data_IF_996153033927
#
_entry.id   IF_996153033927
#
_cell.length_a   1.000
_cell.length_b   1.000
_cell.length_c   1.000
_cell.angle_alpha   90.00
_cell.angle_beta   90.00
_cell.angle_gamma   90.00
#
_symmetry.space_group_name_H-M   'P 1'
#
loop_
_entity.id
_entity.type
_entity.pdbx_description
1 polymer ?
#
# COMPACT_ATOMS: atom_id res chain seq x y z
N UNK A 1 9.18 9.42 2.34
CA UNK A 1 10.05 9.28 0.92
C UNK A 1 10.65 7.61 1.38
N UNK A 2 10.26 6.49 0.48
CA UNK A 2 10.82 5.19 1.09
C UNK A 2 12.17 4.77 0.52
N UNK A 3 12.43 5.62 -0.08
CA UNK A 3 13.85 5.73 -1.62
C UNK A 3 14.42 7.16 -1.24
N UNK A 4 15.77 6.95 -1.45
CA UNK A 4 16.63 7.64 -1.78
C UNK A 4 17.24 7.39 -3.08
N UNK A 5 17.54 8.77 -3.47
CA UNK A 5 18.17 8.88 -4.99
C UNK A 5 19.51 9.67 -4.87
N UNK A 6 20.40 8.23 -4.94
CA UNK A 6 21.96 8.71 -5.57
C UNK A 6 22.17 9.54 -7.01
N UNK A 7 22.96 10.24 -7.14
CA UNK A 7 23.35 10.58 -8.71
C UNK A 7 24.78 10.41 -9.30
N UNK A 8 25.52 10.02 -10.11
CA UNK A 8 26.49 9.30 -10.22
C UNK A 8 26.99 8.27 -11.26
N UNK A 9 27.74 7.93 -11.51
CA UNK A 9 28.64 6.94 -12.25
C UNK A 9 28.04 5.58 -11.88
N UNK A 10 28.00 5.12 -10.27
CA UNK A 10 27.47 4.56 -8.88
C UNK A 10 26.39 5.05 -8.30
N UNK A 11 25.33 5.94 -9.15
CA UNK A 11 24.11 6.18 -8.78
C UNK A 11 22.84 4.93 -8.50
N UNK A 12 21.77 5.38 -8.19
CA UNK A 12 20.57 4.50 -8.17
C UNK A 12 19.98 4.71 -6.79
N UNK A 13 19.41 3.85 -6.69
CA UNK A 13 18.07 3.92 -5.63
C UNK A 13 18.66 2.52 -3.96
N UNK A 14 18.59 3.79 -3.02
CA UNK A 14 18.70 2.63 -1.75
C UNK A 14 17.40 3.11 -1.02
N UNK A 15 17.01 1.71 0.14
CA UNK A 15 16.14 2.26 0.70
C UNK A 15 16.38 3.33 1.97
N UNK A 16 15.36 3.85 2.52
CA UNK A 16 15.65 4.81 3.66
C UNK A 16 15.11 4.45 4.76
N UNK A 17 15.03 3.18 5.41
CA UNK A 17 14.97 2.53 6.44
C UNK A 17 15.14 1.05 5.94
N UNK A 18 15.13 0.30 7.33
CA UNK A 18 15.03 -0.87 6.97
C UNK A 18 13.68 -1.81 6.55
N UNK A 19 13.95 -2.74 6.08
CA UNK A 19 13.02 -3.53 5.32
C UNK A 19 11.57 -3.76 6.26
N UNK A 20 12.22 -4.11 7.16
CA UNK A 20 11.20 -4.33 8.71
C UNK A 20 10.53 -3.34 8.92
N UNK A 21 11.04 -1.73 8.84
CA UNK A 21 10.51 -0.95 9.21
C UNK A 21 9.52 0.05 7.99
N UNK A 22 9.33 -0.89 6.84
CA UNK A 22 8.54 -0.12 5.87
C UNK A 22 7.28 -1.19 5.86
N UNK A 23 6.20 -0.66 6.11
CA UNK A 23 4.96 -1.46 5.63
C UNK A 23 4.34 -1.51 4.37
N UNK A 24 3.59 -2.51 3.97
CA UNK A 24 2.94 -2.31 2.67
C UNK A 24 2.35 -0.68 2.43
N UNK A 25 1.68 -0.58 3.62
CA UNK A 25 0.81 0.67 3.43
C UNK A 25 1.82 1.98 2.87
N UNK A 26 3.14 1.85 3.62
CA UNK A 26 3.94 2.86 3.40
C UNK A 26 4.23 2.98 2.03
N UNK A 27 4.51 1.54 1.23
CA UNK A 27 4.30 1.41 -0.29
C UNK A 27 3.23 2.04 -1.36
N UNK A 28 2.42 1.36 -0.47
CA UNK A 28 1.57 1.87 -1.62
C UNK A 28 1.09 2.91 -1.26
N UNK A 29 0.95 3.74 -0.29
CA UNK A 29 0.41 5.14 -0.22
C UNK A 29 1.32 6.03 -0.95
N UNK A 30 2.91 5.63 -1.11
CA UNK A 30 4.47 6.40 -1.98
C UNK A 30 3.63 6.19 -3.59
N UNK A 31 2.98 5.14 -3.81
CA UNK A 31 2.65 4.94 -5.26
C UNK A 31 1.12 5.50 -5.95
N UNK A 32 0.14 5.29 -5.18
CA UNK A 32 -1.01 5.18 -5.81
C UNK A 32 -1.99 6.66 -4.41
N UNK A 33 -1.33 7.30 -3.75
CA UNK A 33 -1.66 7.62 -2.53
C UNK A 33 -2.47 7.52 -1.72
N UNK A 34 -3.60 8.31 -0.98
CA UNK A 34 -4.39 7.59 -0.35
C UNK A 34 -5.06 6.78 -0.30
N UNK A 35 -5.53 5.89 0.77
CA UNK A 35 -5.59 5.00 0.17
C UNK A 35 -7.60 4.77 0.38
N UNK A 36 -8.09 4.68 -0.81
CA UNK A 36 -9.59 4.94 -0.74
C UNK A 36 -10.06 3.95 -1.87
N UNK A 37 -10.99 2.87 -1.44
CA UNK A 37 -11.63 1.97 -2.18
C UNK A 37 -12.76 2.50 -3.31
N UNK A 38 -13.28 3.35 -2.84
CA UNK A 38 -14.44 3.78 -3.43
C UNK A 38 -14.53 5.63 -3.08
N UNK A 39 -14.43 6.52 -4.26
CA UNK A 39 -14.49 8.08 -4.56
C UNK A 39 -15.18 8.52 -3.61
N UNK A 40 -16.48 7.88 -3.08
CA UNK A 40 -17.37 8.79 -2.52
C UNK A 40 -17.53 8.46 -0.74
N UNK A 41 -15.83 8.05 -0.18
CA UNK A 41 -15.28 7.62 1.24
C UNK A 41 -14.91 9.09 1.43
N UNK A 42 -14.27 10.06 0.55
CA UNK A 42 -13.74 11.61 0.77
C UNK A 42 -14.89 12.63 1.10
N UNK A 43 -15.89 12.34 1.44
CA UNK A 43 -16.74 13.15 2.09
C UNK A 43 -18.21 13.28 0.92
N UNK A 44 -19.03 14.15 1.62
CA UNK A 44 -20.16 14.66 0.55
C UNK A 44 -20.74 15.65 -0.84
N UNK A 45 -19.43 16.18 -1.15
CA UNK A 45 -19.29 16.58 -2.56
C UNK A 45 -19.10 15.96 -3.53
N UNK A 46 -18.76 14.52 -3.63
CA UNK A 46 -18.93 14.03 -5.15
C UNK A 46 -19.97 12.93 -5.52
N UNK A 47 -20.55 12.32 -3.83
CA UNK A 47 -21.98 12.46 -3.96
C UNK A 47 -23.08 12.41 -3.48
N UNK A 48 -24.43 12.48 -4.04
CA UNK A 48 -25.27 13.48 -3.29
C UNK A 48 -25.97 12.23 -2.64
N UNK A 49 -25.66 10.72 -2.52
CA UNK A 49 -26.27 9.87 -1.42
C UNK A 49 -25.49 9.83 -0.15
N UNK A 50 -24.02 10.45 -0.04
CA UNK A 50 -22.95 10.13 0.88
C UNK A 50 -23.76 10.08 2.21
N UNK A 51 -24.75 10.63 2.55
CA UNK A 51 -25.14 10.73 4.48
C UNK A 51 -26.02 9.57 4.48
N UNK A 52 -27.03 9.35 3.07
CA UNK A 52 -28.04 8.36 3.27
C UNK A 52 -27.58 6.97 2.43
N UNK A 53 -26.16 7.01 2.49
CA UNK A 53 -26.06 5.92 1.03
C UNK A 53 -25.76 4.69 2.24
N UNK A 54 -26.43 3.32 2.38
CA UNK A 54 -26.28 1.93 3.15
C UNK A 54 -25.01 1.26 2.86
N UNK A 55 -24.44 1.54 1.83
CA UNK A 55 -23.22 0.26 1.50
C UNK A 55 -21.85 1.74 1.74
N UNK A 56 -22.12 2.72 2.31
CA UNK A 56 -20.68 3.46 3.24
C UNK A 56 -20.38 2.53 4.33
N UNK A 57 -21.39 2.75 5.19
CA UNK A 57 -20.50 1.87 6.23
C UNK A 57 -20.06 0.43 5.90
N UNK A 58 -20.25 -0.46 4.84
CA UNK A 58 -19.45 -1.88 4.38
C UNK A 58 -18.34 -1.38 3.93
N UNK A 59 -17.92 -0.46 2.89
CA UNK A 59 -16.96 0.05 2.36
C UNK A 59 -16.10 0.48 3.12
N UNK A 60 -16.33 1.21 4.03
CA UNK A 60 -15.35 1.46 5.36
C UNK A 60 -15.10 0.78 5.89
N UNK A 61 -15.52 -0.37 6.48
CA UNK A 61 -15.19 -1.82 7.11
C UNK A 61 -14.32 -2.24 5.98
N UNK A 62 -14.17 -2.54 5.02
CA UNK A 62 -13.59 -3.39 3.78
C UNK A 62 -11.99 -2.48 3.73
N UNK A 63 -12.05 -0.59 3.62
CA UNK A 63 -11.06 -0.31 3.80
C UNK A 63 -10.27 -0.34 4.78
N UNK A 64 -10.49 -0.36 6.26
CA UNK A 64 -9.85 -0.62 7.67
C UNK A 64 -9.81 -1.77 7.25
N UNK A 65 -9.83 -2.97 6.97
CA UNK A 65 -9.40 -4.28 7.42
C UNK A 65 -8.61 -4.49 5.86
N UNK A 66 -8.48 -3.54 4.77
CA UNK A 66 -7.29 -3.74 3.71
C UNK A 66 -6.25 -3.10 4.42
N UNK A 67 -5.96 -1.72 5.02
CA UNK A 67 -5.57 -0.91 5.67
C UNK A 67 -4.58 -1.35 6.61
N UNK A 68 -5.73 -2.03 7.40
CA UNK A 68 -4.71 -3.05 8.62
C UNK A 68 -4.02 -4.34 7.82
N UNK A 69 -4.33 -4.49 7.05
CA UNK A 69 -3.60 -5.67 6.71
C UNK A 69 -2.16 -5.17 6.14
N UNK A 70 -2.22 -3.98 4.92
CA UNK A 70 -0.85 -3.69 4.66
C UNK A 70 -0.26 -2.89 5.54
N UNK A 71 -0.41 -2.23 6.94
CA UNK A 71 0.19 -2.07 7.63
C UNK A 71 0.66 -2.87 8.55
N UNK A 72 0.25 -3.53 9.05
CA UNK A 72 0.49 -5.09 9.54
C UNK A 72 1.86 -6.06 8.81
N UNK A 73 1.63 -6.11 7.64
CA UNK A 73 2.56 -6.26 6.82
C UNK A 73 3.69 -5.60 6.55
N UNK A 74 4.81 -5.56 6.94
CA UNK A 74 5.98 -5.36 6.11
C UNK A 74 7.31 -5.99 5.08
N UNK A 75 7.82 -4.86 4.30
CA UNK A 75 8.73 -5.64 3.38
C UNK A 75 9.75 -6.56 3.62
N UNK A 76 9.96 -6.67 4.67
CA UNK A 76 10.95 -7.72 5.54
C UNK A 76 9.85 -9.37 5.52
N UNK A 77 9.09 -9.03 5.87
CA UNK A 77 8.19 -10.20 5.92
C UNK A 77 7.63 -11.04 4.19
N UNK A 78 7.44 -9.67 3.13
CA UNK A 78 7.39 -9.99 1.92
C UNK A 78 8.19 -10.79 1.26
N UNK A 79 9.71 -9.93 1.94
CA UNK A 79 10.83 -10.62 1.16
C UNK A 79 11.72 -12.53 1.86
N UNK A 80 10.85 -12.55 3.05
CA UNK A 80 10.40 -14.01 3.96
C UNK A 80 10.06 -14.93 3.49
N UNK A 81 8.70 -14.38 2.57
CA UNK A 81 7.45 -14.80 1.78
C UNK A 81 8.55 -15.40 0.25
N UNK A 82 9.29 -14.86 -0.21
CA UNK A 82 9.95 -15.24 -1.50
C UNK A 82 10.75 -16.82 -1.40
N UNK A 83 10.47 -17.02 -0.24
CA UNK A 83 11.30 -18.67 -0.16
C UNK A 83 10.10 -19.28 -0.72
N UNK A 84 8.84 -18.97 -1.07
CA UNK A 84 7.88 -19.91 -2.42
C UNK A 84 7.87 -19.36 -3.31
N UNK A 85 8.25 -20.32 -4.28
CA UNK A 85 8.53 -19.76 -5.89
C UNK A 85 9.80 -19.13 -6.10
N UNK A 86 10.88 -19.53 -5.94
CA UNK A 86 12.23 -19.77 -7.29
C UNK A 86 11.34 -20.05 -8.56
N UNK A 87 11.51 -19.25 -9.14
CA UNK A 87 11.95 -19.45 -10.88
C UNK A 87 11.59 -20.75 -10.91
N UNK A 88 10.18 -21.14 -11.36
CA UNK A 88 9.47 -21.74 -12.17
C UNK A 88 10.33 -21.58 -13.56
N UNK A 89 11.35 -22.02 -13.72
CA UNK A 89 11.70 -22.76 -15.27
C UNK A 89 10.37 -22.69 -16.15
N UNK A 90 10.32 -21.61 -16.99
CA UNK A 90 9.60 -21.79 -18.14
C UNK A 90 9.91 -23.09 -18.81
N UNK A 91 10.01 -23.96 -18.94
CA UNK A 91 9.81 -24.96 -19.75
C UNK A 91 8.97 -25.18 -20.77
#
# INVERSE_FOLDING_TARGET
GIVRSMVGPDGGYTLRKTPGDISLRDIYEAIEGEIRIVDCMSGNTICHLHETCPQLPVWDRVQLSMVKILEETTLEQMLAENSIRGLTRVN
#
